data_IF_507870647858
#
_entry.id   IF_507870647858
#
_cell.length_a   1.000
_cell.length_b   1.000
_cell.length_c   1.000
_cell.angle_alpha   90.00
_cell.angle_beta   90.00
_cell.angle_gamma   90.00
#
_symmetry.space_group_name_H-M   'P 1'
#
loop_
_entity.id
_entity.type
_entity.pdbx_description
1 polymer ?
#
# COMPACT_ATOMS: atom_id res chain seq x y z
N UNK A 1 16.57 0.90 -73.08
CA UNK A 1 16.89 -0.26 -72.28
C UNK A 1 16.33 0.79 -70.23
N UNK A 2 16.83 1.87 -70.23
CA UNK A 2 15.73 2.35 -69.06
C UNK A 2 14.40 1.76 -68.44
N UNK A 3 13.57 1.37 -69.28
CA UNK A 3 12.16 1.73 -69.04
C UNK A 3 11.73 0.05 -68.86
N UNK A 4 12.55 -1.18 -68.76
CA UNK A 4 12.23 -2.38 -68.70
C UNK A 4 13.12 -2.94 -67.43
N UNK A 5 14.17 -1.96 -66.95
CA UNK A 5 14.47 -2.07 -65.65
C UNK A 5 13.73 -1.72 -64.37
N UNK A 6 13.24 -0.91 -64.66
CA UNK A 6 11.54 0.07 -63.35
C UNK A 6 10.37 -1.02 -63.34
N UNK A 7 10.28 -1.96 -64.91
CA UNK A 7 8.58 -2.82 -64.87
C UNK A 7 9.40 -3.98 -63.99
N UNK A 8 11.08 -4.43 -63.63
CA UNK A 8 11.02 -5.73 -63.46
C UNK A 8 11.29 -5.30 -61.29
N UNK A 9 11.56 -4.17 -61.47
CA UNK A 9 11.88 -3.69 -59.54
C UNK A 9 10.13 -3.45 -58.96
N UNK A 10 9.37 -3.37 -59.58
CA UNK A 10 7.87 -3.20 -59.28
C UNK A 10 7.20 -4.53 -58.77
N UNK A 11 7.87 -5.79 -60.07
CA UNK A 11 7.04 -6.81 -59.90
C UNK A 11 7.28 -7.38 -58.58
N UNK A 12 8.53 -7.36 -58.09
CA UNK A 12 9.31 -8.47 -56.68
C UNK A 12 8.53 -7.63 -55.61
N UNK A 13 8.32 -6.83 -55.43
CA UNK A 13 7.58 -6.76 -53.99
C UNK A 13 6.58 -6.63 -53.86
N UNK A 14 5.44 -7.32 -54.59
CA UNK A 14 4.11 -7.80 -54.23
C UNK A 14 4.12 -9.39 -53.50
N UNK A 15 5.01 -9.85 -53.45
CA UNK A 15 4.97 -11.34 -52.94
C UNK A 15 5.33 -11.37 -51.05
N UNK A 16 4.75 -10.55 -50.06
CA UNK A 16 4.83 -11.00 -49.20
C UNK A 16 3.45 -10.80 -48.48
N UNK A 17 2.46 -11.58 -48.52
CA UNK A 17 1.59 -11.98 -47.92
C UNK A 17 2.13 -12.32 -46.90
N UNK A 18 1.79 -11.26 -45.71
CA UNK A 18 1.66 -11.92 -44.33
C UNK A 18 0.45 -12.79 -43.83
N UNK A 19 0.59 -14.11 -44.08
CA UNK A 19 -0.36 -15.29 -43.33
C UNK A 19 -0.61 -14.86 -41.85
N UNK A 20 -1.57 -13.83 -41.84
CA UNK A 20 -1.93 -13.82 -40.09
C UNK A 20 -1.74 -15.63 -39.47
N UNK A 21 -1.09 -15.66 -38.56
CA UNK A 21 -1.39 -16.76 -37.64
C UNK A 21 -2.92 -16.71 -36.74
N UNK A 22 -3.45 -17.74 -37.91
CA UNK A 22 -5.15 -17.84 -36.90
C UNK A 22 -4.13 -19.01 -36.60
N UNK A 23 -4.89 -19.55 -35.25
CA UNK A 23 -4.60 -21.03 -34.76
C UNK A 23 -3.40 -20.72 -33.70
N UNK A 24 -3.74 -19.85 -32.69
CA UNK A 24 -3.22 -19.90 -31.48
C UNK A 24 -4.17 -21.22 -30.15
N UNK A 25 -3.34 -22.59 -30.42
CA UNK A 25 -4.50 -23.18 -29.57
C UNK A 25 -4.51 -23.19 -28.47
N UNK A 26 -5.72 -23.31 -27.93
CA UNK A 26 -6.31 -22.98 -26.63
C UNK A 26 -4.94 -23.57 -25.69
N UNK A 27 -4.85 -22.98 -24.40
CA UNK A 27 -3.84 -23.31 -23.41
C UNK A 27 -4.31 -24.69 -23.06
N UNK A 28 -3.23 -25.81 -22.95
CA UNK A 28 -3.69 -26.64 -22.96
C UNK A 28 -4.01 -27.12 -21.17
N UNK A 29 -5.09 -28.07 -21.17
CA UNK A 29 -5.71 -28.33 -19.87
C UNK A 29 -4.13 -29.78 -19.61
N UNK A 30 -3.18 -29.24 -18.68
CA UNK A 30 -2.06 -29.80 -18.49
C UNK A 30 -3.04 -31.08 -17.46
N UNK A 31 -2.25 -32.82 -17.94
CA UNK A 31 -3.35 -33.95 -16.74
C UNK A 31 -2.50 -33.52 -15.70
N UNK A 32 -3.09 -33.82 -14.32
CA UNK A 32 -2.14 -33.30 -12.98
C UNK A 32 -1.21 -34.97 -13.44
N UNK A 33 -0.02 -34.86 -13.13
CA UNK A 33 1.30 -35.84 -12.89
C UNK A 33 2.60 -35.65 -13.14
N UNK A 34 3.18 -35.12 -11.52
CA UNK A 34 4.80 -35.57 -11.31
C UNK A 34 5.56 -34.47 -11.76
N UNK A 35 5.72 -34.04 -10.58
CA UNK A 35 7.27 -33.64 -10.47
C UNK A 35 7.94 -32.18 -11.41
N UNK A 36 8.60 -31.43 -10.75
CA UNK A 36 9.23 -30.76 -11.22
C UNK A 36 9.83 -29.46 -11.16
N UNK A 37 9.86 -28.78 -10.45
CA UNK A 37 10.12 -26.60 -9.73
C UNK A 37 9.53 -26.36 -10.72
N UNK A 38 7.79 -26.28 -10.29
CA UNK A 38 6.97 -25.12 -9.85
C UNK A 38 7.38 -24.05 -9.16
N UNK A 39 7.24 -22.88 -9.93
CA UNK A 39 7.04 -21.52 -9.15
C UNK A 39 5.73 -21.34 -8.88
N UNK A 40 5.74 -21.60 -7.47
CA UNK A 40 3.64 -21.47 -6.92
C UNK A 40 3.53 -20.42 -7.34
N UNK A 41 2.34 -20.26 -7.99
CA UNK A 41 2.03 -18.75 -8.02
C UNK A 41 1.23 -18.49 -6.85
N UNK A 42 1.47 -17.03 -6.52
CA UNK A 42 0.94 -16.44 -4.93
C UNK A 42 -0.20 -16.83 -4.92
N UNK A 43 -1.38 -16.96 -3.91
CA UNK A 43 -2.62 -17.15 -3.88
C UNK A 43 -2.77 -15.61 -3.47
N UNK A 44 -2.22 -14.65 -3.41
CA UNK A 44 -2.21 -13.46 -2.68
C UNK A 44 -0.89 -12.22 -3.48
N UNK A 45 -1.85 -11.03 -3.45
CA UNK A 45 -0.89 -9.83 -3.74
C UNK A 45 -0.61 -8.89 -2.79
N UNK A 46 -0.64 -8.92 -1.43
CA UNK A 46 -0.12 -8.88 -0.41
C UNK A 46 -1.97 -7.02 -0.56
N UNK A 47 -2.66 -6.95 -1.31
CA UNK A 47 -3.62 -5.68 -1.21
C UNK A 47 -4.84 -6.16 -0.22
N UNK A 48 -6.10 -5.43 0.02
CA UNK A 48 -7.14 -5.69 0.68
C UNK A 48 -7.70 -6.62 0.27
N UNK A 49 -8.18 -6.31 -1.07
CA UNK A 49 -9.24 -7.43 -1.82
C UNK A 49 -8.39 -8.52 -2.03
N UNK A 50 -6.92 -9.09 -2.27
CA UNK A 50 -6.49 -10.13 -2.22
C UNK A 50 -5.06 -10.32 -1.20
N UNK A 51 -5.51 -10.40 0.23
CA UNK A 51 -4.22 -10.89 1.43
C UNK A 51 -3.40 -11.74 0.24
N UNK A 52 -2.18 -11.36 1.11
CA UNK A 52 -0.86 -12.49 1.30
C UNK A 52 -1.70 -13.46 2.05
N UNK A 53 -1.35 -15.23 1.65
CA UNK A 53 -1.18 -16.09 2.67
C UNK A 53 0.13 -16.23 3.12
N UNK A 54 0.48 -16.75 4.29
CA UNK A 54 2.03 -16.80 5.22
C UNK A 54 2.32 -18.11 4.18
N UNK A 55 1.76 -18.74 3.27
CA UNK A 55 2.61 -19.72 2.65
C UNK A 55 3.44 -18.49 1.39
N UNK A 56 2.46 -17.92 0.83
CA UNK A 56 3.16 -16.56 -0.09
C UNK A 56 4.27 -16.20 0.81
N UNK A 57 3.85 -15.74 1.74
CA UNK A 57 5.26 -14.59 1.56
C UNK A 57 6.36 -15.11 1.74
N UNK A 58 6.17 -16.90 2.32
CA UNK A 58 7.76 -17.28 3.10
C UNK A 58 7.98 -18.04 1.71
N UNK A 59 7.41 -18.55 0.85
CA UNK A 59 7.62 -19.26 -0.53
C UNK A 59 8.14 -18.34 -1.74
N UNK A 60 8.03 -16.95 -1.80
CA UNK A 60 8.21 -16.27 -2.75
C UNK A 60 9.08 -15.38 -2.13
N UNK A 61 9.40 -15.35 -0.79
CA UNK A 61 10.52 -14.03 -0.26
C UNK A 61 9.69 -12.82 -0.19
N UNK A 62 8.42 -12.60 -0.45
CA UNK A 62 7.96 -11.35 -0.25
C UNK A 62 7.90 -10.01 0.64
N UNK A 63 8.68 -9.09 0.27
CA UNK A 63 8.75 -7.95 0.77
C UNK A 63 7.61 -6.57 0.97
N UNK A 64 7.75 -6.00 1.86
CA UNK A 64 6.42 -4.60 1.33
C UNK A 64 6.55 -4.02 2.69
N UNK A 65 5.82 -2.65 2.59
CA UNK A 65 4.93 -1.68 3.52
C UNK A 65 3.62 -1.94 3.25
N UNK A 66 2.96 -1.77 4.00
CA UNK A 66 1.06 -1.87 4.45
C UNK A 66 0.78 -3.24 3.37
N UNK A 67 1.36 -4.11 3.79
CA UNK A 67 0.85 -5.22 3.03
C UNK A 67 -0.45 -5.91 3.97
N UNK A 68 -1.75 -6.69 2.92
CA UNK A 68 -1.98 -7.08 3.93
C UNK A 68 -2.15 -8.83 3.98
N UNK A 69 -2.61 -9.40 5.18
CA UNK A 69 -1.76 -10.55 5.51
C UNK A 69 -2.84 -11.56 6.01
N UNK A 70 -3.96 -12.57 5.49
CA UNK A 70 -4.72 -13.30 6.03
C UNK A 70 -3.95 -14.73 6.04
N UNK A 71 -4.66 -14.64 7.55
CA UNK A 71 -3.67 -16.21 8.51
C UNK A 71 -4.87 -16.08 9.35
N UNK A 72 -4.46 -17.37 10.38
CA UNK A 72 -5.14 -18.23 11.56
C UNK A 72 -3.67 -17.34 12.94
N UNK A 73 -4.64 -17.16 13.49
CA UNK A 73 -4.18 -16.66 15.18
C UNK A 73 -3.69 -17.89 15.62
N UNK A 74 -2.44 -18.80 15.75
CA UNK A 74 -2.09 -20.15 16.48
C UNK A 74 -1.24 -20.22 17.53
N UNK A 75 -0.79 -18.61 18.56
CA UNK A 75 0.05 -19.02 19.75
C UNK A 75 0.84 -17.36 19.85
N UNK A 76 1.91 -17.82 20.38
CA UNK A 76 2.67 -16.56 20.96
C UNK A 76 3.91 -16.83 21.13
N UNK A 77 4.91 -15.90 21.72
CA UNK A 77 6.48 -15.87 21.84
C UNK A 77 6.32 -15.21 23.29
N UNK A 78 6.82 -16.13 24.32
CA UNK A 78 7.00 -15.42 25.56
C UNK A 78 8.02 -14.77 25.33
N UNK A 79 8.89 -15.19 25.21
CA UNK A 79 10.56 -14.46 25.13
C UNK A 79 11.39 -13.64 23.97
N UNK A 80 12.13 -13.80 23.66
CA UNK A 80 13.00 -13.20 22.61
C UNK A 80 13.23 -14.21 21.34
N UNK A 81 12.75 -15.33 21.18
CA UNK A 81 13.14 -16.37 20.42
C UNK A 81 11.87 -17.07 19.67
N UNK A 82 12.42 -17.71 18.49
CA UNK A 82 11.50 -18.31 18.20
C UNK A 82 11.07 -19.96 18.57
N UNK A 83 11.99 -20.75 19.26
CA UNK A 83 12.26 -21.79 19.63
C UNK A 83 11.53 -21.88 21.27
N UNK A 84 11.23 -20.40 22.05
CA UNK A 84 10.43 -20.15 23.10
C UNK A 84 8.35 -19.95 22.39
N UNK A 85 8.42 -20.43 21.29
CA UNK A 85 6.68 -20.38 21.07
C UNK A 85 6.12 -21.24 21.43
N UNK A 86 4.60 -21.07 21.90
CA UNK A 86 3.73 -21.05 22.50
C UNK A 86 2.19 -21.25 21.39
N UNK A 87 2.18 -22.51 20.97
CA UNK A 87 0.86 -22.81 20.43
C UNK A 87 -0.18 -22.97 21.25
N UNK A 88 -0.74 -22.21 22.21
CA UNK A 88 -2.07 -21.94 22.79
C UNK A 88 -2.22 -20.09 23.59
N UNK A 89 -3.66 -20.20 23.97
CA UNK A 89 -3.61 -18.88 24.35
C UNK A 89 -3.22 -19.26 25.95
N UNK A 90 -2.97 -20.21 27.10
CA UNK A 90 -2.79 -20.51 28.06
C UNK A 90 -1.59 -19.61 28.62
N UNK A 91 -1.71 -19.53 29.83
CA UNK A 91 -0.70 -18.42 30.26
C UNK A 91 0.22 -17.19 29.69
N UNK A 92 -1.08 -16.90 28.73
CA UNK A 92 -0.04 -16.00 27.46
C UNK A 92 0.00 -14.72 28.53
N UNK A 93 1.53 -14.08 28.93
CA UNK A 93 1.59 -12.66 29.58
C UNK A 93 2.41 -11.93 28.37
N UNK A 94 2.21 -12.16 27.21
CA UNK A 94 2.82 -11.19 25.69
C UNK A 94 1.76 -10.64 25.13
N UNK A 95 1.53 -9.23 24.92
CA UNK A 95 0.88 -8.25 24.44
C UNK A 95 1.12 -8.37 23.28
N UNK A 96 2.75 -8.10 23.24
CA UNK A 96 2.96 -7.51 22.07
C UNK A 96 3.40 -8.35 20.93
N UNK A 97 3.13 -9.39 20.82
CA UNK A 97 3.28 -10.34 19.80
C UNK A 97 1.72 -11.34 19.15
N UNK A 98 1.77 -11.93 18.51
CA UNK A 98 1.11 -12.82 17.99
C UNK A 98 2.01 -13.93 17.01
N UNK A 99 1.70 -15.16 16.69
CA UNK A 99 2.10 -16.17 15.91
C UNK A 99 1.02 -16.35 14.85
N UNK A 100 0.87 -16.15 13.31
CA UNK A 100 0.18 -16.18 12.62
C UNK A 100 0.50 -17.40 11.52
N UNK A 101 -0.26 -18.37 11.07
CA UNK A 101 -0.44 -19.57 10.04
C UNK A 101 -1.51 -19.31 9.37
N UNK A 102 -0.91 -20.27 7.88
CA UNK A 102 -2.31 -20.86 6.71
C UNK A 102 -3.31 -21.59 7.15
N UNK A 103 -2.90 -22.56 8.60
CA UNK A 103 -3.80 -23.62 9.16
C UNK A 103 -3.88 -23.29 10.59
N UNK A 104 -5.74 -23.15 11.45
CA UNK A 104 -5.28 -23.19 12.66
C UNK A 104 -5.50 -23.94 13.45
N UNK A 105 -4.35 -25.21 13.22
CA UNK A 105 -4.38 -26.05 13.65
C UNK A 105 -2.42 -26.69 13.87
N UNK A 106 -1.59 -25.83 12.91
CA UNK A 106 -0.42 -25.48 12.98
C UNK A 106 0.77 -25.35 14.49
N UNK A 107 1.29 -25.64 14.35
CA UNK A 107 2.10 -25.99 15.62
C UNK A 107 3.53 -25.80 15.67
N UNK A 108 3.92 -26.19 14.07
CA UNK A 108 5.62 -26.30 13.56
C UNK A 108 5.63 -24.39 13.81
N UNK A 109 7.17 -24.34 14.20
CA UNK A 109 7.62 -23.24 14.34
C UNK A 109 8.42 -22.48 13.01
N UNK A 110 8.53 -23.64 12.17
CA UNK A 110 8.81 -23.36 11.07
C UNK A 110 7.86 -23.18 9.69
N UNK A 111 6.53 -23.01 10.64
CA UNK A 111 5.13 -22.71 9.34
C UNK A 111 4.56 -21.99 9.42
N UNK A 112 5.09 -21.15 10.95
CA UNK A 112 4.22 -20.08 11.36
C UNK A 112 5.58 -18.48 11.26
N UNK A 113 4.30 -17.72 10.97
CA UNK A 113 4.95 -16.02 10.99
C UNK A 113 5.04 -15.17 12.33
N UNK A 114 5.64 -14.46 12.92
CA UNK A 114 5.58 -13.64 14.14
C UNK A 114 5.23 -12.31 13.90
N UNK A 115 4.40 -12.17 14.80
CA UNK A 115 4.10 -10.72 14.10
C UNK A 115 3.95 -9.89 15.75
N UNK A 116 4.60 -8.53 15.29
CA UNK A 116 4.36 -7.75 16.25
C UNK A 116 3.16 -6.69 16.36
N UNK A 117 2.67 -6.70 17.36
CA UNK A 117 1.83 -5.58 17.95
C UNK A 117 1.87 -4.10 18.28
N UNK A 118 2.69 -3.40 17.33
CA UNK A 118 2.60 -1.82 18.76
C UNK A 118 1.48 -1.96 19.65
N UNK A 119 1.66 -1.08 20.59
CA UNK A 119 0.58 -0.27 21.49
C UNK A 119 -0.13 0.83 20.73
N UNK A 120 -1.97 -0.05 20.42
CA UNK A 120 -3.22 0.57 20.00
C UNK A 120 -3.46 -0.60 20.07
N UNK A 121 -4.89 0.04 19.40
CA UNK A 121 -6.26 -0.36 19.17
C UNK A 121 -6.04 -1.89 18.24
N UNK A 122 -4.82 -2.38 17.46
CA UNK A 122 -4.94 -3.44 17.00
C UNK A 122 -4.63 -4.67 17.97
N UNK A 123 -3.49 -3.74 19.06
CA UNK A 123 -2.74 -4.72 20.17
C UNK A 123 -3.83 -5.37 21.22
N UNK A 124 -4.80 -4.22 21.34
CA UNK A 124 -5.69 -4.29 22.39
C UNK A 124 -6.82 -5.27 22.30
N UNK A 125 -7.33 -5.58 20.89
CA UNK A 125 -8.07 -6.71 20.43
C UNK A 125 -7.92 -7.67 19.47
N UNK A 126 -6.05 -7.85 19.46
CA UNK A 126 -5.85 -9.31 18.98
C UNK A 126 -4.75 -9.87 19.67
N UNK A 127 -4.06 -8.89 21.00
CA UNK A 127 -3.19 -10.50 21.67
C UNK A 127 -4.04 -10.99 22.75
N UNK A 128 -3.39 -12.11 22.80
CA UNK A 128 -3.62 -13.77 23.52
C UNK A 128 -3.69 -13.54 24.63
N UNK A 129 -3.26 -12.58 25.59
CA UNK A 129 -3.11 -12.49 27.10
C UNK A 129 -4.66 -11.99 27.45
N UNK A 130 -5.01 -10.96 27.17
CA UNK A 130 -6.70 -10.22 27.16
C UNK A 130 -7.84 -10.80 26.52
N UNK A 131 -7.22 -11.46 25.16
CA UNK A 131 -8.20 -12.17 24.28
C UNK A 131 -7.87 -13.08 24.22
N UNK A 132 -7.75 -14.74 24.68
CA UNK A 132 -7.94 -15.63 24.42
C UNK A 132 -8.36 -16.49 23.74
N UNK A 133 -9.97 -16.32 23.29
CA UNK A 133 -10.77 -16.59 22.17
C UNK A 133 -10.46 -16.18 20.87
N UNK A 134 -9.55 -15.63 20.46
CA UNK A 134 -8.74 -15.47 19.50
C UNK A 134 -7.59 -16.30 18.58
N UNK A 135 -7.25 -17.34 19.79
CA UNK A 135 -6.58 -18.16 19.49
C UNK A 135 -7.13 -19.21 18.29
N UNK A 136 -6.41 -19.25 17.25
CA UNK A 136 -7.34 -20.48 16.23
C UNK A 136 -8.28 -19.77 15.01
N UNK A 137 -8.39 -18.20 15.67
CA UNK A 137 -9.80 -17.23 14.39
C UNK A 137 -8.30 -16.92 13.28
N UNK A 138 -9.33 -16.55 12.14
CA UNK A 138 -8.92 -15.96 11.39
C UNK A 138 -9.21 -14.40 11.15
N UNK A 139 -7.75 -13.87 10.70
CA UNK A 139 -7.40 -12.77 10.65
C UNK A 139 -6.93 -12.27 9.60
N UNK A 140 -7.25 -11.34 9.07
CA UNK A 140 -6.44 -10.05 7.98
C UNK A 140 -5.81 -8.90 9.05
N UNK A 141 -5.03 -9.04 8.81
CA UNK A 141 -3.70 -8.08 9.27
C UNK A 141 -3.29 -7.10 8.18
N UNK A 142 -2.78 -5.85 8.81
CA UNK A 142 -1.68 -4.87 7.46
C UNK A 142 -0.70 -4.55 8.26
N UNK A 143 0.55 -4.42 7.66
CA UNK A 143 2.02 -4.28 8.19
C UNK A 143 3.10 -4.41 7.08
N UNK A 144 3.62 -4.39 7.39
CA UNK A 144 5.25 -4.40 7.05
C UNK A 144 5.88 -5.76 7.23
N UNK A 145 6.25 -6.36 6.35
CA UNK A 145 7.27 -7.69 6.02
C UNK A 145 8.26 -7.56 6.44
N UNK A 146 8.98 -7.87 7.62
CA UNK A 146 10.64 -7.60 7.88
C UNK A 146 10.56 -8.71 9.19
N UNK A 147 11.92 -8.21 9.69
CA UNK A 147 12.47 -9.15 10.29
C UNK A 147 11.83 -9.31 11.66
N UNK A 148 11.41 -10.49 12.11
CA UNK A 148 10.97 -10.54 13.75
C UNK A 148 11.33 -11.93 14.65
N UNK A 149 12.11 -11.68 15.69
CA UNK A 149 12.54 -12.88 16.04
C UNK A 149 13.49 -14.08 15.26
N UNK A 150 14.34 -12.89 14.31
CA UNK A 150 15.01 -13.66 13.58
C UNK A 150 14.24 -14.46 12.34
N UNK A 151 12.74 -14.29 11.86
CA UNK A 151 12.50 -14.90 11.32
C UNK A 151 11.69 -13.77 10.12
N UNK A 152 11.38 -14.07 9.30
CA UNK A 152 10.22 -13.04 8.65
C UNK A 152 8.99 -13.09 9.47
N UNK A 153 8.73 -11.79 9.41
CA UNK A 153 7.48 -11.86 10.17
C UNK A 153 6.60 -10.44 9.69
N UNK A 154 5.87 -9.98 10.29
CA UNK A 154 5.03 -8.81 10.29
C UNK A 154 5.10 -7.75 11.39
N UNK A 155 5.84 -6.76 10.96
CA UNK A 155 5.99 -5.24 11.85
C UNK A 155 5.02 -4.46 11.24
N UNK A 156 5.24 -3.29 12.82
CA UNK A 156 4.03 -2.23 12.20
C UNK A 156 2.86 -2.24 11.78
N UNK A 157 2.19 -3.45 12.04
CA UNK A 157 1.24 -3.98 12.20
C UNK A 157 -0.03 -2.08 12.94
N UNK A 158 -1.10 -1.98 11.95
CA UNK A 158 -1.45 -0.50 11.65
C UNK A 158 -3.11 -1.05 11.92
N UNK A 159 -3.14 -2.28 11.30
CA UNK A 159 -4.87 -2.62 11.03
C UNK A 159 -4.76 -4.07 11.00
N UNK A 160 -6.23 -4.22 11.74
CA UNK A 160 -6.56 -5.70 11.65
C UNK A 160 -7.94 -6.02 11.68
N UNK A 161 -8.61 -7.07 10.85
CA UNK A 161 -9.81 -7.67 11.01
C UNK A 161 -9.82 -9.02 11.66
N UNK A 162 -11.11 -8.78 12.29
CA UNK A 162 -11.52 -10.57 13.01
C UNK A 162 -12.82 -10.42 13.24
N UNK A 163 -12.98 -11.36 12.28
CA UNK A 163 -14.65 -11.47 11.85
C UNK A 163 -14.94 -10.40 11.25
N UNK A 164 -16.03 -9.27 11.63
CA UNK A 164 -16.65 -8.47 10.84
C UNK A 164 -16.21 -7.31 11.90
N UNK A 165 -15.36 -7.24 12.39
CA UNK A 165 -14.70 -6.09 13.33
C UNK A 165 -13.14 -6.11 12.98
N UNK A 166 -13.26 -4.26 12.86
CA UNK A 166 -12.19 -4.16 12.53
C UNK A 166 -11.12 -3.00 13.34
N UNK A 167 -10.05 -3.25 13.39
CA UNK A 167 -9.47 -2.33 14.39
C UNK A 167 -8.02 -1.58 14.02
N UNK A 168 -7.84 -0.62 14.42
CA UNK A 168 -6.78 0.30 14.02
C UNK A 168 -7.10 1.18 12.75
N UNK A 169 -6.47 1.85 12.43
CA UNK A 169 -6.20 2.59 10.90
C UNK A 169 -5.93 2.31 9.47
N UNK A 170 -7.27 1.68 8.95
CA UNK A 170 -6.83 0.62 7.82
C UNK A 170 -6.35 1.88 7.04
N UNK A 171 -4.76 0.78 6.50
CA UNK A 171 -3.72 1.66 5.22
C UNK A 171 -5.13 1.76 3.98
N UNK A 172 -5.04 2.70 3.45
CA UNK A 172 -5.68 3.59 2.32
C UNK A 172 -7.28 3.92 2.97
N UNK A 173 -7.92 4.05 4.24
CA UNK A 173 -8.57 4.39 5.10
C UNK A 173 -8.51 5.84 5.22
N UNK A 174 -7.09 5.63 6.06
CA UNK A 174 -6.57 6.60 6.03
C UNK A 174 -6.07 7.92 4.94
N UNK A 175 -7.11 9.02 4.65
CA UNK A 175 -7.17 10.18 3.57
C UNK A 175 -5.11 10.73 3.26
N UNK A 176 -4.60 9.83 2.81
CA UNK A 176 -3.59 10.32 2.09
C UNK A 176 -2.38 9.29 0.93
N UNK A 177 -3.97 9.19 -0.10
CA UNK A 177 -2.86 9.02 -1.44
C UNK A 177 -3.50 7.34 -1.73
N UNK A 178 -4.82 6.95 -2.48
CA UNK A 178 -4.80 5.94 -3.21
C UNK A 178 -6.05 4.64 -2.34
N UNK A 179 -7.19 4.86 -2.08
CA UNK A 179 -8.28 4.59 -1.95
C UNK A 179 -9.70 4.70 -2.08
N UNK A 180 -10.47 4.85 -2.97
CA UNK A 180 -11.88 5.34 -3.03
C UNK A 180 -11.70 6.57 -2.86
N UNK A 181 -10.77 7.73 -3.95
CA UNK A 181 -10.87 8.55 -4.35
C UNK A 181 -12.27 9.28 -5.09
N UNK A 182 -13.35 8.97 -4.37
CA UNK A 182 -14.91 9.33 -4.33
C UNK A 182 -14.66 10.78 -4.59
N UNK A 183 -15.10 11.08 -5.78
CA UNK A 183 -15.52 12.27 -6.44
C UNK A 183 -14.76 12.60 -7.62
N UNK A 184 -15.52 13.72 -8.51
CA UNK A 184 -15.09 13.75 -9.91
C UNK A 184 -13.34 15.05 -9.95
N UNK A 185 -12.25 14.23 -10.60
CA UNK A 185 -10.98 14.91 -10.61
C UNK A 185 -11.25 16.37 -11.58
N UNK A 186 -10.84 16.87 -11.38
CA UNK A 186 -10.92 18.08 -12.01
C UNK A 186 -9.27 19.40 -12.37
N UNK A 187 -9.17 20.14 -13.24
CA UNK A 187 -8.29 21.09 -13.69
C UNK A 187 -7.30 20.03 -14.24
N UNK A 188 -6.27 21.04 -14.29
CA UNK A 188 -5.26 20.55 -15.40
C UNK A 188 -3.76 20.17 -14.75
N UNK A 189 -3.47 20.98 -13.57
CA UNK A 189 -2.28 21.26 -12.73
C UNK A 189 -1.91 22.24 -13.20
N UNK A 190 -2.38 23.38 -13.72
CA UNK A 190 -2.10 24.42 -13.97
C UNK A 190 -1.82 25.63 -12.89
N UNK A 191 -1.16 26.80 -12.98
CA UNK A 191 -1.23 27.81 -12.48
C UNK A 191 -2.85 28.31 -12.70
N UNK A 192 -3.58 28.20 -13.96
CA UNK A 192 -4.73 28.86 -13.84
C UNK A 192 -6.13 27.63 -13.93
N UNK A 193 -5.54 26.43 -13.88
CA UNK A 193 -6.46 25.28 -13.73
C UNK A 193 -5.75 24.57 -12.63
N UNK A 194 -5.85 24.51 -11.23
CA UNK A 194 -5.58 24.06 -10.62
C UNK A 194 -5.78 22.51 -10.60
N UNK A 195 -5.51 21.40 -10.56
CA UNK A 195 -5.71 20.34 -9.60
C UNK A 195 -7.20 20.65 -8.12
N UNK A 196 -7.68 19.71 -8.17
CA UNK A 196 -8.56 19.51 -7.22
C UNK A 196 -7.77 18.40 -6.37
N UNK A 197 -8.13 18.09 -4.94
CA UNK A 197 -7.50 17.04 -4.11
C UNK A 197 -7.97 15.79 -4.58
N UNK A 198 -8.86 15.21 -5.60
CA UNK A 198 -9.23 14.42 -6.28
C UNK A 198 -8.31 14.28 -7.26
N UNK A 199 -8.36 14.69 -8.17
CA UNK A 199 -7.38 14.90 -9.29
C UNK A 199 -6.03 14.84 -8.63
N UNK A 200 -5.40 15.29 -8.23
CA UNK A 200 -3.88 15.35 -7.34
C UNK A 200 -3.73 13.72 -6.59
N UNK A 201 -4.52 13.28 -5.99
CA UNK A 201 -4.31 12.17 -5.23
C UNK A 201 -4.56 10.84 -6.26
N UNK A 202 -5.65 10.68 -8.03
CA UNK A 202 -5.04 9.75 -8.77
C UNK A 202 -4.05 10.01 -9.32
N UNK A 203 -3.36 11.00 -9.41
CA UNK A 203 -2.36 11.18 -9.86
C UNK A 203 -0.90 10.53 -9.21
N UNK A 204 -1.22 11.05 -8.11
CA UNK A 204 -0.09 10.31 -7.35
C UNK A 204 -0.03 9.12 -7.14
N UNK A 205 -1.60 7.92 -6.64
CA UNK A 205 -1.59 6.88 -6.86
C UNK A 205 -0.84 5.87 -8.06
N UNK A 206 -0.91 6.58 -9.08
CA UNK A 206 -0.53 6.04 -10.41
C UNK A 206 1.12 5.70 -10.18
N UNK A 207 1.85 6.72 -9.56
CA UNK A 207 3.62 6.46 -9.27
C UNK A 207 3.86 5.11 -8.77
N UNK A 208 4.84 5.12 -9.01
CA UNK A 208 5.38 3.99 -8.06
C UNK A 208 5.49 4.37 -6.37
N UNK A 209 5.23 3.44 -5.49
CA UNK A 209 5.88 3.80 -4.27
C UNK A 209 7.26 4.80 -3.87
N UNK A 210 7.33 6.05 -3.31
CA UNK A 210 8.59 6.32 -3.14
C UNK A 210 8.51 7.31 -4.41
N UNK A 211 8.09 7.18 -5.50
CA UNK A 211 8.00 7.80 -6.67
C UNK A 211 7.40 9.58 -6.97
N UNK A 212 8.08 10.13 -7.44
CA UNK A 212 7.48 11.50 -7.51
C UNK A 212 7.56 11.69 -8.90
N UNK A 213 6.90 12.80 -9.49
CA UNK A 213 6.48 13.46 -10.50
C UNK A 213 7.70 14.26 -11.22
N UNK A 214 8.31 14.32 -11.78
CA UNK A 214 9.09 15.53 -12.71
C UNK A 214 9.13 16.96 -12.57
N UNK A 215 7.56 16.67 -13.08
CA UNK A 215 6.88 18.17 -13.40
C UNK A 215 6.42 18.68 -11.62
N UNK A 216 5.86 19.99 -11.55
CA UNK A 216 5.25 20.27 -10.71
C UNK A 216 3.53 20.60 -10.96
N UNK A 217 3.19 20.71 -10.13
CA UNK A 217 1.87 20.76 -10.19
C UNK A 217 1.12 21.47 -9.29
N UNK A 218 0.28 22.63 -9.50
CA UNK A 218 -0.75 23.42 -8.82
C UNK A 218 -2.08 22.47 -8.33
N UNK A 219 -2.28 22.40 -6.80
CA UNK A 219 -3.42 22.10 -6.53
C UNK A 219 -4.30 22.78 -5.50
N UNK A 220 -5.38 23.10 -5.69
CA UNK A 220 -6.64 24.33 -5.34
C UNK A 220 -7.26 23.46 -3.92
N UNK A 221 -7.44 23.84 -2.99
CA UNK A 221 -7.88 23.21 -1.99
C UNK A 221 -8.80 23.88 -0.84
N UNK A 222 -9.25 23.56 0.53
CA UNK A 222 -10.12 23.79 1.70
C UNK A 222 -8.76 23.27 2.64
N UNK A 223 -7.77 24.51 3.22
CA UNK A 223 -7.23 23.19 4.74
C UNK A 223 -8.53 22.53 5.38
N UNK A 224 -7.98 21.43 5.80
CA UNK A 224 -8.74 20.67 6.34
C UNK A 224 -7.98 20.32 7.63
N UNK A 225 -6.69 20.85 8.52
CA UNK A 225 -6.59 20.20 9.22
C UNK A 225 -4.54 20.86 9.40
N UNK A 226 -4.41 21.10 10.07
CA UNK A 226 -2.80 21.67 10.10
C UNK A 226 -1.76 20.85 10.79
N UNK A 227 -1.02 20.01 10.29
CA UNK A 227 -0.42 18.55 10.93
C UNK A 227 0.85 19.52 11.38
N UNK A 228 1.75 20.05 10.76
CA UNK A 228 2.88 20.93 11.74
C UNK A 228 2.58 22.53 11.01
N UNK A 229 2.34 23.22 11.85
CA UNK A 229 2.12 24.86 11.51
C UNK A 229 3.34 25.61 11.03
N UNK A 230 3.67 26.35 10.41
CA UNK A 230 4.76 27.36 9.76
C UNK A 230 5.56 27.34 11.12
N UNK A 231 6.57 27.47 11.26
CA UNK A 231 7.44 28.09 12.51
C UNK A 231 8.67 28.69 12.01
N UNK A 232 9.04 29.28 12.91
CA UNK A 232 10.71 30.23 12.50
C UNK A 232 11.79 29.58 12.13
N UNK A 233 11.73 27.94 13.26
CA UNK A 233 12.75 27.49 13.12
C UNK A 233 13.40 26.81 11.65
N UNK A 234 11.98 26.31 10.76
CA UNK A 234 12.00 25.43 9.17
C UNK A 234 11.30 26.52 8.08
N UNK A 235 10.65 27.30 8.33
CA UNK A 235 9.99 28.48 8.02
C UNK A 235 9.10 27.68 6.56
N UNK A 236 8.64 26.37 7.08
CA UNK A 236 7.68 25.45 6.40
C UNK A 236 6.25 25.09 7.19
N UNK A 237 5.09 24.34 6.75
CA UNK A 237 3.89 23.41 6.93
C UNK A 237 3.41 22.44 6.45
N UNK A 238 3.24 21.53 6.79
CA UNK A 238 2.74 20.48 6.47
C UNK A 238 0.95 20.65 6.75
N UNK A 239 0.13 19.95 6.23
CA UNK A 239 -1.63 20.47 6.52
C UNK A 239 -2.14 19.71 5.65
N UNK A 240 -3.44 19.24 5.28
CA UNK A 240 -4.15 18.73 4.88
C UNK A 240 -5.38 19.40 4.04
N UNK A 241 -5.51 19.35 2.45
CA UNK A 241 -6.87 20.49 1.73
C UNK A 241 -7.57 19.00 1.41
N UNK A 242 -8.89 19.71 1.09
CA UNK A 242 -9.79 18.63 0.09
C UNK A 242 -10.94 20.14 -0.35
N UNK A 243 -11.06 19.42 -1.37
CA UNK A 243 -12.58 20.20 -2.22
C UNK A 243 -13.42 20.96 -1.45
N UNK A 244 -13.93 19.96 0.02
CA UNK A 244 -15.05 20.85 0.38
C UNK A 244 -14.61 20.94 1.62
N UNK A 245 -13.28 20.83 2.20
CA UNK A 245 -12.78 21.02 3.73
C UNK A 245 -13.17 19.96 4.49
N UNK A 246 -13.31 18.51 4.19
CA UNK A 246 -14.05 17.38 5.25
C UNK A 246 -12.80 16.92 4.99
N UNK A 247 -12.42 15.44 5.45
CA UNK A 247 -11.35 15.01 5.82
C UNK A 247 -11.10 13.88 4.45
N UNK A 248 -12.58 13.72 4.41
CA UNK A 248 -12.98 12.60 3.07
C UNK A 248 -12.02 13.11 1.69
N UNK A 249 -11.49 12.43 1.38
CA UNK A 249 -10.31 12.51 -0.19
C UNK A 249 -9.51 13.69 0.13
N UNK A 250 -9.11 14.15 1.35
CA UNK A 250 -7.87 15.38 1.41
C UNK A 250 -6.75 14.74 0.99
N UNK A 251 -5.79 15.76 0.52
CA UNK A 251 -4.49 15.92 0.15
C UNK A 251 -3.43 15.94 0.95
N UNK A 252 -2.24 15.64 1.28
CA UNK A 252 -1.47 16.01 2.22
C UNK A 252 -0.76 16.99 1.37
N UNK A 253 -0.43 18.31 1.79
CA UNK A 253 0.64 19.41 1.73
C UNK A 253 1.59 18.64 2.29
N UNK A 254 3.22 18.72 1.83
CA UNK A 254 3.82 18.26 3.17
C UNK A 254 5.59 19.35 2.60
N UNK A 255 5.73 19.65 3.71
CA UNK A 255 6.61 20.93 3.99
C UNK A 255 6.37 22.25 3.09
N UNK A 256 5.51 22.45 2.75
CA UNK A 256 5.65 23.64 1.91
C UNK A 256 6.19 24.64 2.26
N UNK A 257 6.71 25.64 1.48
CA UNK A 257 6.92 27.37 1.77
C UNK A 257 5.89 27.99 1.59
N UNK A 258 6.19 29.07 2.64
CA UNK A 258 5.07 30.20 2.53
C UNK A 258 4.47 30.91 0.72
N UNK A 259 3.50 31.88 0.89
CA UNK A 259 3.24 32.86 -0.43
C UNK A 259 4.54 33.09 -1.74
N UNK A 260 4.88 32.53 -2.39
CA UNK A 260 5.56 32.92 -3.29
C UNK A 260 6.98 32.61 -3.33
N UNK A 261 7.25 31.08 -2.40
CA UNK A 261 8.21 29.85 -2.26
C UNK A 261 8.87 30.77 -1.43
N UNK A 262 8.35 31.50 -0.22
CA UNK A 262 9.51 32.06 0.37
C UNK A 262 9.44 31.39 1.77
N UNK A 263 10.46 31.27 2.96
CA UNK A 263 10.42 31.29 4.11
C UNK A 263 9.44 31.80 4.92
N UNK A 264 8.51 31.04 5.50
CA UNK A 264 7.39 32.01 6.37
C UNK A 264 8.41 32.84 7.93
N UNK A 265 8.06 33.65 8.14
CA UNK A 265 8.61 34.84 9.59
C UNK A 265 7.43 35.08 10.33
N UNK A 266 7.70 35.31 11.39
CA UNK A 266 6.84 35.12 12.89
C UNK A 266 5.66 36.59 12.45
N UNK A 267 6.01 37.47 11.40
CA UNK A 267 5.24 38.56 11.44
C UNK A 267 4.35 38.72 10.29
N UNK A 268 4.08 36.97 9.17
CA UNK A 268 3.46 36.67 8.89
C UNK A 268 1.82 35.88 9.42
N UNK A 269 0.88 35.38 9.09
CA UNK A 269 -0.09 34.94 9.15
C UNK A 269 0.12 33.47 8.69
N UNK A 270 -0.23 32.31 9.84
CA UNK A 270 -0.11 31.61 9.66
C UNK A 270 -1.27 30.35 9.05
N UNK A 271 -1.23 29.63 8.58
CA UNK A 271 -1.98 28.56 7.65
C UNK A 271 -3.27 27.73 9.02
N UNK A 272 -4.46 27.85 8.70
CA UNK A 272 -5.71 27.52 9.69
C UNK A 272 -6.55 26.92 8.70
N UNK A 273 -7.71 26.01 9.41
CA UNK A 273 -8.13 24.84 8.81
C UNK A 273 -9.55 26.25 8.30
N UNK A 274 -9.74 25.96 7.73
CA UNK A 274 -11.09 26.62 6.48
C UNK A 274 -10.35 27.46 5.26
N UNK A 275 -9.21 27.94 5.68
CA UNK A 275 -8.45 28.59 4.09
C UNK A 275 -8.41 27.96 3.27
N UNK A 276 -8.86 28.49 1.83
CA UNK A 276 -8.54 28.51 0.84
C UNK A 276 -7.00 28.71 0.14
N UNK A 277 -6.56 27.51 -0.58
CA UNK A 277 -5.07 27.55 -0.80
C UNK A 277 -4.77 26.87 -2.29
N UNK A 278 -3.64 27.60 -2.48
CA UNK A 278 -3.11 27.00 -4.59
C UNK A 278 -1.93 26.53 -3.70
N UNK A 279 -1.20 25.41 -3.73
CA UNK A 279 0.28 24.88 -3.38
C UNK A 279 0.47 24.20 -4.90
N UNK A 280 1.85 24.67 -4.81
CA UNK A 280 2.69 24.04 -6.38
C UNK A 280 3.54 22.94 -5.87
N UNK A 281 3.70 21.85 -6.79
CA UNK A 281 4.63 21.14 -5.96
C UNK A 281 4.66 19.74 -6.72
N UNK A 282 5.48 19.01 -6.88
CA UNK A 282 5.76 17.52 -7.41
C UNK A 282 4.76 16.56 -6.41
N UNK A 283 4.23 16.17 -7.12
CA UNK A 283 3.43 14.71 -6.52
C UNK A 283 3.92 13.67 -6.36
N UNK A 284 3.73 12.99 -4.98
CA UNK A 284 5.07 11.96 -4.71
C UNK A 284 3.72 10.58 -4.28
N UNK A 285 3.59 9.86 -4.72
CA UNK A 285 3.35 8.41 -3.84
C UNK A 285 4.32 8.08 -2.41
N UNK A 286 3.47 8.27 -1.55
CA UNK A 286 4.14 8.23 -0.12
C UNK A 286 4.00 6.89 0.45
N UNK A 287 3.22 5.86 -0.51
CA UNK A 287 2.89 4.48 0.27
C UNK A 287 3.79 3.43 -0.23
#
# INVERSE_FOLDING_TARGET
>A
MKKILYTMLVALMTAFTFTSCEDVPAPYDIPNGGNGGGSSEMAGNGTAENPYTVEDIKSSGATGSNVYVKAYIVGFVPGKAMDEAKFTAEGCEATSNVLIAASPDETSVDNVMPVQLPVGAVRDAINLKDNPANLKQEVVLCGNIEAYFGKTGLKAVVWAKLGDKEFGAKPGTETGGGSDITGTPKGTGTKDDPFNSVAANQMASKLASGAKTDKQYYIKGKVVSVKEAFSAQYGNASFYISDDGKAEGQFLVFRTLYLGNEKWTEDKPNVAVGDEVVVCGSLTNYM
#
